data_IF_206835531186
#
_entry.id   IF_206835531186
#
_cell.length_a   1.000
_cell.length_b   1.000
_cell.length_c   1.000
_cell.angle_alpha   90.00
_cell.angle_beta   90.00
_cell.angle_gamma   90.00
#
_symmetry.space_group_name_H-M   'P 1'
#
loop_
_entity.id
_entity.type
_entity.pdbx_description
1 polymer ?
#
# COMPACT_ATOMS: atom_id res chain seq x y z
N UNK A 1 -2.23 -2.77 -47.40
CA UNK A 1 -1.85 -1.79 -46.01
C UNK A 1 -1.89 -2.36 -44.93
N UNK A 2 -3.28 -2.85 -44.99
CA UNK A 2 -3.77 -3.85 -43.87
C UNK A 2 -3.24 -5.24 -43.10
N UNK A 3 -2.44 -5.81 -43.77
CA UNK A 3 -2.14 -6.46 -43.36
C UNK A 3 -0.86 -6.54 -42.39
N UNK A 4 0.48 -5.42 -42.40
CA UNK A 4 1.46 -5.20 -41.55
C UNK A 4 0.88 -3.91 -40.05
N UNK A 5 -0.41 -3.87 -40.67
CA UNK A 5 -0.26 -3.20 -39.02
C UNK A 5 -1.16 -4.29 -38.14
N UNK A 6 -1.75 -5.01 -39.02
CA UNK A 6 -2.07 -6.64 -38.10
C UNK A 6 -1.53 -7.53 -37.43
N UNK A 7 -0.31 -7.55 -37.87
CA UNK A 7 1.04 -8.10 -37.53
C UNK A 7 1.97 -7.76 -36.28
N UNK A 8 1.95 -5.71 -36.17
CA UNK A 8 2.55 -5.28 -35.36
C UNK A 8 1.74 -5.22 -34.24
N UNK A 9 0.15 -5.01 -34.13
CA UNK A 9 -0.59 -5.46 -33.09
C UNK A 9 -0.54 -6.44 -32.38
N UNK A 10 -0.45 -7.72 -33.24
CA UNK A 10 0.35 -9.17 -33.05
C UNK A 10 0.87 -9.32 -31.91
N UNK A 11 2.08 -8.19 -32.49
CA UNK A 11 3.36 -8.56 -31.38
C UNK A 11 3.59 -7.95 -30.50
N UNK A 12 2.76 -6.74 -30.53
CA UNK A 12 2.48 -6.29 -28.98
C UNK A 12 1.96 -7.27 -27.87
N UNK A 13 0.39 -7.64 -28.00
CA UNK A 13 0.06 -8.50 -27.48
C UNK A 13 0.31 -9.65 -27.22
N UNK A 14 1.26 -10.31 -27.83
CA UNK A 14 2.28 -11.27 -27.63
C UNK A 14 3.16 -11.25 -26.42
N UNK A 15 4.00 -9.52 -26.77
CA UNK A 15 5.08 -8.97 -25.62
C UNK A 15 4.56 -8.89 -24.45
N UNK A 16 2.85 -8.31 -24.58
CA UNK A 16 2.34 -8.15 -23.07
C UNK A 16 2.28 -9.46 -22.44
N UNK A 17 1.61 -10.50 -23.16
CA UNK A 17 1.27 -11.74 -22.83
C UNK A 17 2.85 -12.30 -22.13
N UNK A 18 4.32 -12.00 -23.08
CA UNK A 18 5.34 -12.62 -22.06
C UNK A 18 5.64 -11.98 -20.89
N UNK A 19 5.49 -10.60 -20.78
CA UNK A 19 5.42 -10.12 -19.92
C UNK A 19 4.94 -10.21 -18.72
N UNK A 20 3.21 -10.37 -19.02
CA UNK A 20 2.50 -11.27 -18.00
C UNK A 20 2.44 -12.33 -17.26
N UNK A 21 2.50 -13.41 -18.25
CA UNK A 21 3.54 -14.30 -17.76
C UNK A 21 4.88 -14.93 -16.92
N UNK A 22 5.64 -13.65 -17.10
CA UNK A 22 6.96 -13.78 -16.42
C UNK A 22 6.87 -13.13 -15.08
N UNK A 23 6.03 -11.95 -14.98
CA UNK A 23 5.73 -11.17 -13.97
C UNK A 23 4.70 -11.97 -13.11
N UNK A 24 3.92 -12.57 -13.40
CA UNK A 24 3.09 -13.90 -12.79
C UNK A 24 3.75 -14.51 -11.87
N UNK A 25 4.53 -15.18 -12.60
CA UNK A 25 5.59 -16.40 -12.41
C UNK A 25 6.52 -16.30 -11.44
N UNK A 26 7.18 -15.15 -11.76
CA UNK A 26 7.88 -13.98 -10.50
C UNK A 26 7.79 -14.27 -9.27
N UNK A 27 6.80 -13.34 -9.11
CA UNK A 27 5.63 -13.53 -7.98
C UNK A 27 4.87 -14.33 -7.66
N UNK A 28 4.94 -15.30 -8.00
CA UNK A 28 3.71 -16.76 -8.09
C UNK A 28 4.20 -16.77 -6.02
N UNK A 29 5.08 -17.04 -5.61
CA UNK A 29 5.17 -16.88 -3.71
C UNK A 29 4.80 -15.77 -3.04
N UNK A 30 4.42 -14.67 -3.98
CA UNK A 30 3.51 -13.31 -3.02
C UNK A 30 1.96 -13.90 -3.14
N UNK A 31 1.54 -14.95 -3.60
CA UNK A 31 0.51 -14.87 -3.46
C UNK A 31 0.05 -16.12 -2.47
N UNK A 32 1.17 -17.18 -1.83
CA UNK A 32 0.67 -17.85 -0.30
C UNK A 32 1.28 -17.36 0.54
N UNK A 33 1.60 -15.71 0.46
CA UNK A 33 2.15 -15.19 1.84
C UNK A 33 1.33 -14.32 2.66
N UNK A 34 1.15 -14.49 4.05
CA UNK A 34 0.13 -13.71 4.22
C UNK A 34 0.70 -12.13 4.77
N UNK A 35 -0.21 -11.43 4.05
CA UNK A 35 -0.10 -10.07 4.25
C UNK A 35 0.65 -9.77 5.83
N UNK A 36 1.71 -9.71 6.04
CA UNK A 36 2.31 -9.01 7.20
C UNK A 36 2.28 -7.49 6.83
N UNK A 37 1.20 -6.75 7.90
CA UNK A 37 1.29 -5.21 8.34
C UNK A 37 1.99 -5.13 9.45
N UNK A 38 2.95 -4.48 8.88
CA UNK A 38 4.68 -4.41 9.80
C UNK A 38 3.42 -3.13 11.23
N UNK A 39 3.18 -2.48 10.43
CA UNK A 39 2.38 -1.04 11.52
C UNK A 39 0.87 -1.37 11.84
N UNK A 40 0.78 -2.67 12.24
CA UNK A 40 -0.78 -3.22 12.99
C UNK A 40 -0.36 -2.71 14.24
N UNK A 41 0.47 -2.87 14.65
CA UNK A 41 0.96 -2.36 16.34
C UNK A 41 0.56 -0.91 16.46
N UNK A 42 1.30 -0.13 15.13
CA UNK A 42 1.05 1.55 15.74
C UNK A 42 -0.29 1.34 15.50
N UNK A 43 -0.91 0.90 14.24
CA UNK A 43 -2.49 1.56 14.27
C UNK A 43 -3.31 1.07 15.44
N UNK A 44 -2.94 0.10 15.55
CA UNK A 44 -3.90 -0.19 16.77
C UNK A 44 -3.76 -0.31 18.32
N UNK A 45 -2.76 -0.01 19.01
CA UNK A 45 -1.86 -0.34 20.33
C UNK A 45 -1.99 1.39 20.37
N UNK A 46 -0.75 2.24 19.90
CA UNK A 46 -0.39 3.37 19.79
C UNK A 46 -1.25 4.45 20.23
N UNK A 47 -1.31 4.70 21.68
CA UNK A 47 -2.44 5.97 22.07
C UNK A 47 -1.76 6.96 21.71
N UNK A 48 -1.13 7.36 21.20
CA UNK A 48 -0.87 8.75 20.60
C UNK A 48 -1.57 9.10 19.67
N UNK A 49 -1.94 8.04 18.79
CA UNK A 49 -2.83 8.36 17.09
C UNK A 49 -4.33 8.81 17.22
N UNK A 50 -4.31 8.17 18.70
CA UNK A 50 -6.39 8.14 18.88
C UNK A 50 -6.79 9.94 19.21
N UNK A 51 -5.62 10.84 19.26
CA UNK A 51 -5.83 12.00 19.28
C UNK A 51 -4.68 12.87 18.87
N UNK A 52 -5.67 13.51 17.51
CA UNK A 52 -4.97 14.75 17.18
C UNK A 52 -3.84 16.06 17.85
N UNK A 53 -4.15 15.97 19.50
CA UNK A 53 -4.16 16.91 20.48
C UNK A 53 -2.29 16.19 21.30
N UNK A 54 -2.35 15.15 20.14
CA UNK A 54 -0.83 14.53 20.63
C UNK A 54 0.39 14.82 19.15
N UNK A 55 -0.03 15.45 18.28
CA UNK A 55 1.19 15.38 17.83
C UNK A 55 2.36 15.94 18.36
N UNK A 56 2.48 16.87 18.81
CA UNK A 56 3.47 17.12 19.27
C UNK A 56 4.48 16.23 20.40
N UNK A 57 3.64 14.94 20.83
CA UNK A 57 4.32 14.27 21.11
C UNK A 57 4.18 13.35 20.53
N UNK A 58 4.20 12.92 19.30
CA UNK A 58 4.34 11.93 18.16
C UNK A 58 5.79 12.24 17.26
N UNK A 59 5.93 14.15 17.51
CA UNK A 59 6.94 14.89 16.76
C UNK A 59 7.92 14.99 17.25
N UNK A 60 7.86 14.47 18.61
CA UNK A 60 8.84 13.89 19.63
C UNK A 60 9.81 13.26 19.38
N UNK A 61 9.16 11.84 19.14
CA UNK A 61 9.82 10.75 18.60
C UNK A 61 10.17 10.65 17.36
N UNK A 62 11.25 10.83 17.05
CA UNK A 62 11.91 11.11 16.02
C UNK A 62 12.26 9.39 15.15
N UNK A 63 12.41 8.35 15.86
CA UNK A 63 13.08 7.21 15.92
C UNK A 63 11.19 6.35 15.44
N UNK A 64 9.92 6.71 16.11
CA UNK A 64 8.90 5.83 15.96
C UNK A 64 8.32 6.71 14.20
N UNK A 65 8.70 6.59 13.32
CA UNK A 65 8.53 7.63 12.29
C UNK A 65 6.73 8.32 12.24
N UNK A 66 7.86 9.65 13.26
CA UNK A 66 6.45 10.67 13.28
C UNK A 66 5.55 11.06 12.15
N UNK A 67 5.79 11.05 11.27
CA UNK A 67 5.15 11.18 9.59
C UNK A 67 4.17 10.61 9.57
N UNK A 68 4.69 9.05 9.40
CA UNK A 68 3.40 7.88 9.58
C UNK A 68 2.60 8.35 10.72
N UNK A 69 2.98 8.22 11.92
CA UNK A 69 2.02 8.46 13.41
C UNK A 69 0.84 9.64 13.02
N UNK A 70 1.98 10.36 12.81
CA UNK A 70 0.91 12.08 12.64
C UNK A 70 -0.41 11.66 11.64
N UNK A 71 -0.11 11.00 10.33
CA UNK A 71 -0.95 10.79 9.44
C UNK A 71 -2.18 9.80 9.44
N UNK A 72 -1.73 8.70 10.40
CA UNK A 72 -2.66 8.12 11.04
C UNK A 72 -3.35 9.07 12.37
N UNK A 73 -3.08 9.84 12.82
CA UNK A 73 -3.53 10.57 13.52
C UNK A 73 -4.37 11.49 13.09
N UNK A 74 -4.51 12.16 12.08
CA UNK A 74 -5.44 12.83 11.41
C UNK A 74 -6.15 11.87 11.13
N UNK A 75 -6.59 10.73 10.48
CA UNK A 75 -7.19 9.86 9.71
C UNK A 75 -7.90 9.70 10.75
N UNK A 76 -7.52 8.89 12.21
CA UNK A 76 -8.36 9.08 13.45
C UNK A 76 -9.10 10.42 13.56
N UNK A 77 -8.71 11.16 13.81
CA UNK A 77 -9.57 13.06 13.57
C UNK A 77 -10.89 12.90 12.39
N UNK A 78 -10.24 12.77 11.63
CA UNK A 78 -11.31 12.90 10.47
C UNK A 78 -12.35 11.66 10.04
N UNK A 79 -12.14 10.68 10.31
CA UNK A 79 -12.85 9.45 9.94
C UNK A 79 -12.99 8.22 10.97
N UNK A 80 -13.22 8.42 12.44
CA UNK A 80 -12.87 7.68 13.28
C UNK A 80 -12.21 6.47 13.16
N UNK A 81 -11.87 5.51 14.12
CA UNK A 81 -11.46 3.98 13.79
C UNK A 81 -11.64 3.40 12.63
N UNK A 82 -13.23 3.68 12.12
CA UNK A 82 -13.38 2.72 10.89
C UNK A 82 -13.39 3.19 10.04
N UNK A 83 -12.67 4.47 9.70
CA UNK A 83 -11.39 4.71 8.24
C UNK A 83 -10.27 4.19 8.23
N UNK A 84 -9.93 3.94 9.25
CA UNK A 84 -8.16 2.98 9.06
C UNK A 84 -8.57 1.65 8.59
N UNK A 85 -9.80 0.68 8.92
CA UNK A 85 -10.26 -0.61 8.14
C UNK A 85 -10.76 -0.57 6.98
N UNK A 86 -10.67 0.66 6.50
CA UNK A 86 -11.32 0.40 4.92
C UNK A 86 -9.98 0.95 4.02
N UNK A 87 -9.06 1.48 4.32
CA UNK A 87 -7.84 1.90 4.07
C UNK A 87 -6.47 0.82 3.97
N UNK A 88 -6.91 -0.28 4.55
CA UNK A 88 -5.84 -1.33 4.61
C UNK A 88 -6.15 -3.05 4.28
#
# INVERSE_FOLDING_TARGET
MGKIYRHLETNKILHLLIIAVLATTAYHNSFYNSFHFDDRYTILEDAAIKSIRNLPLIFSDIFSRPLLRATFAINYYLGGSMFLAITF
#
